data_IF_347183732428
#
_entry.id   IF_347183732428
#
_cell.length_a   1.000
_cell.length_b   1.000
_cell.length_c   1.000
_cell.angle_alpha   90.00
_cell.angle_beta   90.00
_cell.angle_gamma   90.00
#
_symmetry.space_group_name_H-M   'P 1'
#
loop_
_entity.id
_entity.type
_entity.pdbx_description
1 polymer ?
#
# COMPACT_ATOMS: atom_id res chain seq x y z
N UNK A 1 -17.52 1.62 49.89
CA UNK A 1 -17.88 0.37 50.58
C UNK A 1 -17.50 -0.43 49.69
N UNK A 2 -16.48 -1.38 49.81
CA UNK A 2 -16.20 -2.59 48.97
C UNK A 2 -17.01 -3.87 48.82
N UNK A 3 -16.91 -4.32 47.72
CA UNK A 3 -17.83 -5.43 48.17
C UNK A 3 -17.06 -6.73 46.66
N UNK A 4 -15.95 -7.23 46.99
CA UNK A 4 -14.98 -8.12 46.28
C UNK A 4 -16.30 -9.37 46.63
N UNK A 5 -16.83 -9.29 45.33
CA UNK A 5 -17.07 -11.35 45.42
C UNK A 5 -16.13 -12.13 44.49
N UNK A 6 -16.08 -13.21 44.78
CA UNK A 6 -15.38 -14.56 44.21
C UNK A 6 -16.26 -15.60 43.43
N UNK A 7 -15.68 -15.91 42.59
CA UNK A 7 -16.07 -17.63 41.78
C UNK A 7 -16.97 -17.26 40.58
N UNK A 8 -17.01 -17.54 39.61
CA UNK A 8 -15.56 -19.27 38.96
C UNK A 8 -17.21 -19.26 37.80
N UNK A 9 -16.14 -20.64 37.00
CA UNK A 9 -16.43 -21.70 36.52
C UNK A 9 -16.67 -21.28 34.79
N UNK A 10 -15.97 -21.91 34.15
CA UNK A 10 -15.96 -22.18 32.66
C UNK A 10 -17.58 -22.15 31.97
N UNK A 11 -17.19 -21.52 30.84
CA UNK A 11 -18.14 -21.88 29.33
C UNK A 11 -17.35 -21.80 28.04
N UNK A 12 -17.42 -22.54 26.97
CA UNK A 12 -17.04 -22.68 25.58
C UNK A 12 -17.32 -21.85 24.88
N UNK A 13 -16.39 -20.85 24.30
CA UNK A 13 -17.17 -20.22 23.16
C UNK A 13 -16.45 -20.87 21.53
N UNK A 14 -16.58 -21.66 21.14
CA UNK A 14 -16.64 -22.35 19.99
C UNK A 14 -15.67 -21.10 18.84
N UNK A 15 -14.87 -22.14 18.73
CA UNK A 15 -13.57 -21.32 17.39
C UNK A 15 -14.68 -21.80 16.31
N UNK A 16 -15.19 -20.72 15.91
CA UNK A 16 -15.58 -20.41 14.67
C UNK A 16 -14.18 -20.77 13.78
N UNK A 17 -14.06 -22.13 13.04
CA UNK A 17 -13.40 -21.86 12.22
C UNK A 17 -14.14 -20.57 10.33
N UNK A 18 -13.51 -19.75 10.83
CA UNK A 18 -13.76 -18.82 10.03
C UNK A 18 -13.06 -19.49 8.51
N UNK A 19 -13.66 -19.89 7.74
CA UNK A 19 -13.03 -20.32 6.30
C UNK A 19 -12.29 -19.16 5.85
N UNK A 20 -11.07 -18.91 5.95
CA UNK A 20 -10.52 -18.19 5.18
C UNK A 20 -10.45 -18.72 3.92
N UNK A 21 -11.79 -18.04 2.70
CA UNK A 21 -11.42 -18.84 1.16
C UNK A 21 -9.87 -17.66 1.07
N UNK A 22 -8.89 -18.48 1.00
CA UNK A 22 -7.49 -17.94 0.12
C UNK A 22 -8.47 -18.17 -1.46
N UNK A 23 -8.35 -16.74 -1.12
CA UNK A 23 -8.24 -16.39 -2.64
C UNK A 23 -6.65 -16.79 -3.74
N UNK A 24 -6.62 -17.09 -4.56
CA UNK A 24 -5.90 -17.29 -5.58
C UNK A 24 -5.07 -15.76 -5.62
N UNK A 25 -3.97 -15.49 -5.15
CA UNK A 25 -3.23 -14.46 -5.43
C UNK A 25 -3.24 -14.26 -6.83
N UNK A 26 -4.02 -13.72 -7.56
CA UNK A 26 -3.54 -13.05 -9.05
C UNK A 26 -2.39 -12.77 -9.59
N UNK A 27 -1.52 -11.93 -8.64
CA UNK A 27 -0.16 -11.18 -9.05
C UNK A 27 -0.54 -9.98 -9.25
N UNK A 28 -1.93 -9.98 -9.34
CA UNK A 28 -2.90 -8.16 -9.73
C UNK A 28 -3.54 -7.71 -8.58
N UNK A 29 -3.14 -6.48 -8.53
CA UNK A 29 -4.20 -5.01 -7.39
C UNK A 29 -5.26 -5.08 -7.81
N UNK A 30 -6.16 -5.33 -6.77
CA UNK A 30 -7.66 -4.43 -6.95
C UNK A 30 -7.51 -3.02 -7.48
N UNK A 31 -8.70 -2.50 -7.61
CA UNK A 31 -8.80 -1.02 -8.13
C UNK A 31 -9.30 -0.58 -6.52
N UNK A 32 -9.43 -1.22 -5.92
CA UNK A 32 -9.88 -0.93 -4.35
C UNK A 32 -8.26 -0.74 -3.95
N UNK A 33 -7.20 -1.40 -3.87
CA UNK A 33 -5.97 -1.47 -3.37
C UNK A 33 -5.42 -0.64 -4.09
N UNK A 34 -5.49 0.05 -5.53
CA UNK A 34 -4.70 0.68 -6.20
C UNK A 34 -5.14 2.22 -5.68
N UNK A 35 -6.38 2.29 -5.13
CA UNK A 35 -7.56 3.79 -4.51
C UNK A 35 -6.90 3.76 -3.39
N UNK A 36 -6.22 2.77 -2.21
CA UNK A 36 -5.87 3.20 -0.77
C UNK A 36 -4.34 3.76 -1.38
N UNK A 37 -3.78 2.80 -2.01
CA UNK A 37 -2.11 3.41 -2.35
C UNK A 37 -2.18 4.70 -2.51
N UNK A 38 -2.95 4.74 -3.92
CA UNK A 38 -3.30 6.07 -4.01
C UNK A 38 -3.05 7.57 -2.65
N UNK A 39 -4.46 7.45 -2.19
CA UNK A 39 -4.86 8.11 -1.01
C UNK A 39 -3.80 7.89 0.02
N UNK A 40 -2.60 7.29 0.13
CA UNK A 40 -1.35 6.89 1.34
C UNK A 40 -0.67 8.25 0.29
N UNK A 41 -0.62 7.56 -0.63
CA UNK A 41 0.40 8.26 -1.46
C UNK A 41 0.55 9.73 -1.61
N UNK A 42 -0.68 10.57 -1.54
CA UNK A 42 -1.22 11.73 -1.06
C UNK A 42 -1.12 12.23 -0.21
N UNK A 43 -1.44 11.61 0.33
CA UNK A 43 -0.93 11.79 2.43
C UNK A 43 0.37 11.89 2.78
N UNK A 44 1.30 10.98 1.88
CA UNK A 44 2.68 10.76 2.09
C UNK A 44 3.27 12.13 1.36
N UNK A 45 3.05 12.65 0.23
CA UNK A 45 3.66 13.80 -0.42
C UNK A 45 3.03 15.50 0.43
N UNK A 46 1.57 15.06 0.87
CA UNK A 46 1.17 16.21 1.61
C UNK A 46 2.08 16.32 2.95
N UNK A 47 2.43 15.05 3.76
CA UNK A 47 3.68 15.01 4.70
C UNK A 47 4.90 15.72 4.51
N UNK A 48 5.67 15.09 3.67
CA UNK A 48 6.64 15.41 3.61
C UNK A 48 7.33 14.67 2.09
N UNK A 49 7.27 15.86 1.07
CA UNK A 49 7.82 15.39 -0.59
C UNK A 49 9.09 14.42 -0.99
N UNK A 50 10.28 15.11 -0.42
CA UNK A 50 11.53 14.39 -0.24
C UNK A 50 11.31 12.74 0.32
N UNK A 51 10.71 12.62 1.22
CA UNK A 51 10.75 11.49 1.92
C UNK A 51 9.92 10.29 1.34
N UNK A 52 8.43 10.95 0.80
CA UNK A 52 7.83 10.45 0.05
C UNK A 52 8.72 9.82 -1.26
N UNK A 53 9.19 10.35 -2.08
CA UNK A 53 9.89 10.21 -3.61
C UNK A 53 10.56 9.36 -3.53
N UNK A 54 11.36 8.95 -1.95
CA UNK A 54 12.83 8.62 -1.74
C UNK A 54 11.87 7.18 -1.28
N UNK A 55 10.62 6.97 -0.54
CA UNK A 55 10.02 5.84 -0.08
C UNK A 55 9.20 5.00 -1.45
N UNK A 56 9.01 5.83 -2.38
CA UNK A 56 8.00 5.49 -3.46
C UNK A 56 9.34 4.83 -4.81
N UNK A 57 10.66 5.58 -4.95
CA UNK A 57 11.72 4.88 -5.58
C UNK A 57 12.24 3.31 -4.72
N UNK A 58 12.26 3.39 -3.76
CA UNK A 58 12.18 2.08 -3.38
C UNK A 58 11.58 1.35 -2.78
N UNK A 59 9.91 1.54 -3.16
CA UNK A 59 8.57 0.56 -3.00
C UNK A 59 8.77 0.38 -1.41
N UNK A 60 8.76 0.95 -0.74
CA UNK A 60 9.00 0.88 0.90
C UNK A 60 7.74 1.80 1.19
N UNK A 61 7.15 1.27 2.48
CA UNK A 61 6.35 1.72 3.18
C UNK A 61 4.89 1.36 2.91
N UNK A 62 4.62 0.51 1.77
CA UNK A 62 3.27 -0.15 1.25
C UNK A 62 2.99 0.59 -0.14
N UNK A 63 4.06 1.42 -0.92
CA UNK A 63 3.80 1.69 -2.14
C UNK A 63 4.33 1.31 -3.68
N UNK A 64 4.63 -0.40 -3.11
CA UNK A 64 4.90 -0.77 -4.10
C UNK A 64 4.19 -2.92 -3.30
N UNK A 65 2.84 -3.15 -3.71
CA UNK A 65 2.00 -4.12 -3.67
C UNK A 65 1.88 -5.00 -5.34
N UNK A 66 2.29 -6.34 -4.91
CA UNK A 66 1.72 -6.64 -6.69
C UNK A 66 1.78 -6.10 -7.72
N UNK A 67 1.61 -5.80 -8.29
CA UNK A 67 1.89 -5.09 -9.75
C UNK A 67 1.27 -3.45 -9.63
N UNK A 68 1.05 -2.94 -8.57
CA UNK A 68 0.92 -1.51 -7.78
C UNK A 68 2.08 -1.24 -7.86
N UNK A 69 1.80 0.34 -8.11
CA UNK A 69 3.07 1.02 -7.49
C UNK A 69 2.94 2.27 -7.90
N UNK A 70 3.72 3.34 -7.09
CA UNK A 70 3.73 4.92 -7.39
C UNK A 70 4.96 5.33 -8.00
N UNK A 71 4.32 6.27 -9.04
CA UNK A 71 5.23 6.73 -10.48
C UNK A 71 4.86 8.43 -9.75
N UNK A 72 5.72 8.74 -10.31
CA UNK A 72 5.43 10.45 -10.55
C UNK A 72 6.82 11.04 -10.78
N UNK A 73 6.17 12.63 -11.87
CA UNK A 73 6.62 13.28 -12.82
C UNK A 73 7.05 14.40 -12.33
N UNK A 74 8.23 14.94 -12.10
CA UNK A 74 8.50 16.26 -12.16
C UNK A 74 8.30 17.25 -13.02
N UNK A 75 8.18 18.65 -12.89
CA UNK A 75 8.17 20.35 -13.41
C UNK A 75 9.37 19.85 -14.62
N UNK A 76 10.41 19.47 -14.56
CA UNK A 76 10.99 19.15 -15.17
C UNK A 76 10.88 18.66 -16.49
N UNK A 77 9.61 18.00 -16.70
CA UNK A 77 9.03 16.38 -17.38
C UNK A 77 9.66 15.08 -16.85
N UNK A 78 10.65 15.13 -16.21
CA UNK A 78 11.29 13.44 -16.13
C UNK A 78 10.38 12.90 -14.68
N UNK A 79 10.69 11.45 -14.63
CA UNK A 79 9.94 10.97 -13.72
C UNK A 79 11.07 11.14 -12.76
N UNK A 80 10.56 11.53 -11.26
CA UNK A 80 10.64 11.65 -10.50
C UNK A 80 10.91 10.23 -9.29
N UNK A 81 9.75 9.78 -9.70
CA UNK A 81 9.53 8.13 -8.97
C UNK A 81 8.68 7.04 -10.08
N UNK A 82 9.53 6.51 -10.11
CA UNK A 82 9.79 4.98 -10.81
C UNK A 82 10.40 4.01 -10.69
N UNK A 83 9.80 2.56 -10.45
CA UNK A 83 11.03 1.43 -9.84
C UNK A 83 12.04 1.38 -11.01
N UNK A 84 12.18 1.67 -12.39
CA UNK A 84 13.09 2.05 -13.21
C UNK A 84 13.48 2.92 -14.37
N UNK A 85 12.68 3.65 -14.16
CA UNK A 85 12.86 5.06 -15.31
C UNK A 85 13.08 6.55 -14.75
N UNK A 86 13.37 6.79 -12.91
CA UNK A 86 14.09 7.72 -12.30
C UNK A 86 14.78 8.39 -13.63
N UNK A 87 14.75 9.82 -13.92
CA UNK A 87 15.47 10.55 -14.48
C UNK A 87 15.52 10.73 -16.18
N UNK A 88 14.19 9.33 -16.55
CA UNK A 88 13.87 9.74 -17.95
C UNK A 88 12.84 10.65 -18.01
N UNK A 89 13.14 11.18 -19.33
CA UNK A 89 11.55 11.92 -20.26
C UNK A 89 10.61 11.44 -20.16
N UNK A 90 9.07 12.02 -19.55
CA UNK A 90 7.74 10.83 -19.78
C UNK A 90 7.57 11.04 -21.06
N UNK A 91 7.67 12.27 -21.84
CA UNK A 91 7.61 12.74 -23.31
C UNK A 91 8.29 12.07 -24.58
N UNK A 92 9.11 11.33 -23.75
CA UNK A 92 10.30 10.34 -24.71
C UNK A 92 9.72 8.63 -24.51
N UNK A 93 8.43 8.40 -23.86
CA UNK A 93 8.03 7.20 -23.83
C UNK A 93 7.47 6.98 -24.83
N UNK A 94 7.20 5.91 -25.42
CA UNK A 94 6.79 5.06 -26.59
C UNK A 94 6.16 3.55 -26.32
N UNK A 95 5.09 3.35 -27.09
CA UNK A 95 4.54 2.43 -26.82
C UNK A 95 5.75 1.05 -27.03
N UNK A 96 5.91 -0.11 -26.87
CA UNK A 96 6.45 -1.29 -27.38
C UNK A 96 5.34 -1.63 -28.31
N UNK A 97 5.59 -1.20 -30.17
CA UNK A 97 5.64 -1.26 -31.43
C UNK A 97 3.90 -1.39 -30.94
#
# INVERSE_FOLDING_TARGET
MNKKLLLGLAASCVMGLSSTVWAADSGFGTPEEAKMMLEKAVAAVQADEAKALEMFNKGEGGFKEKDLYVFCGGPDGNFTAHPKLVGKSLKDLKDKT
#
